data_IF_423857703647
#
_entry.id   IF_423857703647
#
_cell.length_a   1.000
_cell.length_b   1.000
_cell.length_c   1.000
_cell.angle_alpha   90.00
_cell.angle_beta   90.00
_cell.angle_gamma   90.00
#
_symmetry.space_group_name_H-M   'P 1'
#
loop_
_entity.id
_entity.type
_entity.pdbx_description
1 polymer ?
#
# COMPACT_ATOMS: atom_id res chain seq x y z
N UNK A 1 1.87 -59.59 30.85
CA UNK A 1 1.80 -58.41 30.18
C UNK A 1 2.85 -58.48 28.98
N UNK A 2 1.78 -58.14 27.70
CA UNK A 2 2.44 -58.25 26.76
C UNK A 2 2.72 -57.19 26.22
N UNK A 3 4.23 -56.61 25.69
CA UNK A 3 4.99 -55.46 25.50
C UNK A 3 3.85 -54.88 24.28
N UNK A 4 3.17 -53.57 24.15
CA UNK A 4 2.73 -53.04 22.66
C UNK A 4 3.94 -52.60 22.02
N UNK A 5 4.32 -52.99 20.54
CA UNK A 5 4.92 -52.82 19.90
C UNK A 5 4.65 -51.76 19.30
N UNK A 6 5.53 -49.98 19.96
CA UNK A 6 5.16 -48.84 19.41
C UNK A 6 5.85 -48.71 17.84
N UNK A 7 5.21 -49.02 16.41
CA UNK A 7 5.27 -48.60 14.96
C UNK A 7 5.89 -47.26 14.85
N UNK A 8 7.50 -46.91 15.44
CA UNK A 8 7.61 -45.82 15.41
C UNK A 8 7.94 -44.94 13.48
N UNK A 9 7.95 -44.10 13.04
CA UNK A 9 8.31 -43.54 11.59
C UNK A 9 9.22 -43.76 11.33
N UNK A 10 9.81 -44.41 10.16
CA UNK A 10 10.90 -44.55 9.55
C UNK A 10 11.33 -43.12 9.52
N UNK A 11 12.88 -43.36 9.08
CA UNK A 11 13.93 -42.37 9.07
C UNK A 11 13.20 -41.50 7.20
N UNK A 12 13.31 -42.63 6.68
CA UNK A 12 12.40 -42.81 4.87
C UNK A 12 11.83 -42.00 4.54
N UNK A 13 10.37 -42.35 5.45
CA UNK A 13 9.60 -41.73 5.24
C UNK A 13 9.28 -40.24 5.80
N UNK A 14 10.49 -39.90 6.98
CA UNK A 14 10.82 -38.47 7.32
C UNK A 14 11.34 -37.69 6.57
N UNK A 15 12.59 -38.42 5.71
CA UNK A 15 12.92 -37.58 4.23
C UNK A 15 12.20 -37.72 3.63
N UNK A 16 10.92 -37.92 2.82
CA UNK A 16 10.58 -38.20 1.67
C UNK A 16 9.58 -37.02 1.80
N UNK A 17 9.19 -36.69 2.98
CA UNK A 17 8.00 -35.83 3.39
C UNK A 17 8.76 -34.47 3.54
N UNK A 18 9.67 -34.08 4.56
CA UNK A 18 10.83 -33.50 4.05
C UNK A 18 11.25 -32.47 2.28
N UNK A 19 11.34 -33.63 2.04
CA UNK A 19 11.86 -33.59 0.62
C UNK A 19 10.23 -32.78 -0.25
N UNK A 20 9.46 -33.13 0.26
CA UNK A 20 7.92 -33.26 -0.27
C UNK A 20 7.66 -31.54 -0.07
N UNK A 21 7.96 -31.12 1.10
CA UNK A 21 7.52 -29.69 1.86
C UNK A 21 8.73 -29.11 1.64
N UNK A 22 9.40 -29.49 0.91
CA UNK A 22 10.72 -28.52 0.47
C UNK A 22 10.58 -27.51 -0.51
N UNK A 23 9.57 -28.23 -1.68
CA UNK A 23 9.47 -28.17 -2.95
C UNK A 23 8.46 -27.33 -2.93
N UNK A 24 7.31 -27.62 -2.13
CA UNK A 24 5.90 -26.53 -1.61
C UNK A 24 6.30 -25.95 -0.80
N UNK A 25 7.36 -25.39 -0.06
CA UNK A 25 7.35 -24.40 0.46
C UNK A 25 8.45 -22.78 -0.37
N UNK A 26 9.02 -23.73 -1.36
CA UNK A 26 9.46 -22.89 -2.18
C UNK A 26 8.93 -21.99 -3.64
N UNK A 27 7.68 -22.36 -3.22
CA UNK A 27 6.79 -21.41 -3.89
C UNK A 27 5.46 -20.84 -3.47
N UNK A 28 5.46 -21.61 -2.12
CA UNK A 28 4.30 -20.93 -1.22
C UNK A 28 4.41 -20.16 -0.27
N UNK A 29 6.58 -19.40 -0.13
CA UNK A 29 6.78 -18.16 1.26
C UNK A 29 6.82 -17.40 -0.29
N UNK A 30 7.33 -17.39 -1.18
CA UNK A 30 7.26 -15.96 -1.87
C UNK A 30 5.75 -15.21 -2.02
N UNK A 31 4.55 -16.35 -2.56
CA UNK A 31 3.34 -15.88 -2.77
C UNK A 31 2.53 -15.40 -1.14
N UNK A 32 2.83 -16.08 -0.67
CA UNK A 32 2.21 -15.57 0.99
C UNK A 32 3.19 -14.42 1.57
N UNK A 33 4.68 -14.07 1.04
CA UNK A 33 5.18 -12.59 1.68
C UNK A 33 4.44 -11.30 0.65
N UNK A 34 4.57 -12.24 -0.71
CA UNK A 34 3.55 -10.45 -1.74
C UNK A 34 2.19 -10.30 -1.44
N UNK A 35 1.38 -11.44 -0.23
CA UNK A 35 0.05 -11.63 0.18
C UNK A 35 0.02 -10.69 1.11
N UNK A 36 0.71 -11.11 2.11
CA UNK A 36 0.99 -10.27 3.41
C UNK A 36 0.99 -8.86 2.94
N UNK A 37 2.27 -8.58 2.23
CA UNK A 37 2.54 -7.03 1.58
C UNK A 37 1.47 -6.49 1.18
N UNK A 38 0.66 -6.89 -0.10
CA UNK A 38 -0.22 -6.00 -0.41
C UNK A 38 -0.93 -5.95 0.83
N UNK A 39 -1.99 -6.52 1.64
CA UNK A 39 -2.23 -6.74 2.98
C UNK A 39 -2.11 -5.01 3.39
N UNK A 40 -0.59 -4.87 4.34
CA UNK A 40 -0.15 -4.27 4.93
C UNK A 40 -0.04 -2.71 3.41
N UNK A 41 0.33 -2.63 2.59
CA UNK A 41 -0.39 -1.37 1.79
C UNK A 41 -1.57 -1.36 1.75
N UNK A 42 -2.62 -1.97 1.30
CA UNK A 42 -3.83 -1.96 1.84
C UNK A 42 -4.38 -1.00 2.64
N UNK A 43 -4.20 -1.80 4.18
CA UNK A 43 -3.74 -0.90 5.35
C UNK A 43 -3.22 0.81 4.97
N UNK A 44 -2.25 0.72 4.56
CA UNK A 44 -1.20 1.95 4.46
C UNK A 44 -2.60 2.81 3.35
N UNK A 45 -3.12 2.14 1.86
CA UNK A 45 -3.81 3.34 1.50
C UNK A 45 -5.40 3.62 2.43
N UNK A 46 -5.76 2.80 3.25
CA UNK A 46 -6.82 3.07 3.73
C UNK A 46 -6.61 4.21 4.63
N UNK A 47 -5.48 4.45 5.42
CA UNK A 47 -5.22 5.24 6.10
C UNK A 47 -5.25 6.62 5.37
N UNK A 48 -5.16 6.64 4.11
CA UNK A 48 -4.82 8.15 3.58
C UNK A 48 -6.42 8.27 2.69
N UNK A 49 -7.34 7.33 3.15
CA UNK A 49 -8.96 7.50 2.35
C UNK A 49 -9.58 8.74 2.62
N UNK A 50 -9.24 9.14 4.26
CA UNK A 50 -10.10 10.50 4.41
C UNK A 50 -9.56 11.78 3.60
N UNK A 51 -8.26 11.89 3.52
CA UNK A 51 -7.80 12.74 2.92
C UNK A 51 -7.90 12.90 1.29
N UNK A 52 -8.36 11.94 0.57
CA UNK A 52 -8.56 11.22 -0.62
C UNK A 52 -10.07 11.71 -0.73
N UNK A 53 -11.03 11.89 0.10
CA UNK A 53 -12.24 12.02 0.22
C UNK A 53 -12.66 13.32 0.37
N UNK A 54 -11.94 14.16 1.26
CA UNK A 54 -12.27 15.39 1.25
C UNK A 54 -11.09 16.50 -0.09
N UNK A 55 -9.99 15.85 -0.40
CA UNK A 55 -10.02 16.01 -1.73
C UNK A 55 -10.96 15.83 -2.96
N UNK A 56 -11.69 14.98 -3.10
CA UNK A 56 -12.89 14.82 -3.93
C UNK A 56 -13.71 16.14 -3.72
N UNK A 57 -14.43 15.84 -2.32
CA UNK A 57 -15.18 16.97 -2.31
C UNK A 57 -14.59 18.65 -2.48
N UNK A 58 -13.72 18.72 -2.38
CA UNK A 58 -13.18 20.16 -2.75
C UNK A 58 -12.86 20.24 -4.23
N UNK A 59 -12.05 18.81 -5.01
CA UNK A 59 -12.70 19.25 -6.52
C UNK A 59 -13.80 19.19 -7.14
N UNK A 60 -15.10 18.44 -6.65
CA UNK A 60 -16.63 18.84 -7.27
C UNK A 60 -17.00 20.06 -7.04
N UNK A 61 -16.28 21.15 -6.06
CA UNK A 61 -16.84 22.87 -6.09
C UNK A 61 -15.83 23.32 -6.84
N UNK A 62 -14.59 22.85 -6.56
CA UNK A 62 -14.15 24.02 -7.53
C UNK A 62 -13.44 23.90 -9.08
N UNK A 63 -13.57 22.48 -9.61
CA UNK A 63 -13.78 22.27 -10.67
C UNK A 63 -12.10 21.51 -10.98
N UNK A 64 -11.13 21.88 -10.09
CA UNK A 64 -9.82 21.14 -10.34
C UNK A 64 -8.90 21.36 -8.25
N UNK A 65 -7.62 20.49 -8.70
CA UNK A 65 -6.75 20.89 -7.80
C UNK A 65 -5.85 21.95 -7.69
N UNK A 66 -6.28 22.94 -9.03
CA UNK A 66 -5.01 23.96 -9.17
C UNK A 66 -5.23 24.56 -7.81
N UNK A 67 -5.98 25.34 -7.53
CA UNK A 67 -6.48 26.20 -6.20
C UNK A 67 -5.53 25.46 -5.14
N UNK A 68 -4.80 24.59 -4.89
CA UNK A 68 -4.15 23.48 -3.75
C UNK A 68 -2.47 23.50 -4.58
N UNK A 69 -2.46 23.93 -5.77
CA UNK A 69 -0.94 24.29 -6.26
C UNK A 69 -0.27 25.19 -5.61
N UNK A 70 1.08 24.86 -5.24
CA UNK A 70 1.80 25.72 -4.79
C UNK A 70 2.35 25.65 -2.91
N UNK A 71 0.65 25.16 -2.61
CA UNK A 71 -0.25 24.97 -0.82
C UNK A 71 1.42 23.96 -0.35
N UNK A 72 1.85 23.96 0.85
CA UNK A 72 2.59 23.50 1.73
C UNK A 72 1.46 22.35 2.15
N UNK A 73 1.52 21.05 3.04
CA UNK A 73 1.09 20.01 3.51
C UNK A 73 0.26 20.50 4.37
N UNK A 74 0.35 21.65 5.20
CA UNK A 74 -0.73 21.90 6.73
C UNK A 74 -1.85 22.49 5.86
N UNK A 75 -1.21 24.01 4.89
CA UNK A 75 -2.33 24.18 4.27
C UNK A 75 -3.44 23.77 3.39
N UNK A 76 -2.38 22.68 2.61
CA UNK A 76 -3.75 21.98 2.01
C UNK A 76 -4.73 21.36 3.23
N UNK A 77 -4.27 20.76 3.94
CA UNK A 77 -5.05 19.77 5.38
C UNK A 77 -5.86 20.94 5.59
N UNK A 78 -5.44 22.21 5.96
CA UNK A 78 -6.38 22.95 6.22
C UNK A 78 -7.74 23.23 5.61
N UNK A 79 -7.04 23.60 4.20
CA UNK A 79 -8.57 23.70 3.05
C UNK A 79 -9.36 22.55 3.00
N UNK A 80 -8.70 21.45 3.02
CA UNK A 80 -9.88 20.19 2.97
C UNK A 80 -10.45 19.75 4.35
N UNK A 81 -10.31 20.90 5.14
CA UNK A 81 -10.85 20.60 6.50
C UNK A 81 -10.63 19.06 7.34
N UNK A 82 -9.10 19.23 7.08
CA UNK A 82 -8.95 17.33 7.57
C UNK A 82 -8.11 18.16 8.94
N UNK A 83 -7.39 17.35 9.89
CA UNK A 83 -6.47 18.08 11.18
C UNK A 83 -4.86 17.78 10.33
N UNK A 84 -4.33 18.90 10.94
CA UNK A 84 -3.18 18.50 10.39
C UNK A 84 -2.33 17.69 11.42
N UNK A 85 -3.10 16.59 12.33
CA UNK A 85 -2.08 15.94 13.29
C UNK A 85 -2.70 14.49 12.71
N UNK A 86 -3.04 14.36 11.20
CA UNK A 86 -3.46 12.94 10.40
C UNK A 86 -2.36 11.77 10.69
N UNK A 87 -1.75 11.79 10.97
CA UNK A 87 -0.49 10.48 10.81
C UNK A 87 0.48 10.74 12.18
N UNK A 88 -0.42 11.68 13.76
CA UNK A 88 0.74 11.14 14.80
C UNK A 88 0.51 9.89 14.85
N UNK A 89 -0.98 8.88 15.72
CA UNK A 89 -0.43 7.33 15.87
C UNK A 89 -1.53 6.33 15.11
N UNK A 90 -1.98 6.24 13.71
CA UNK A 90 -3.07 5.80 13.43
C UNK A 90 -2.54 5.10 11.72
N UNK A 91 -1.03 4.99 11.88
CA UNK A 91 -1.14 4.17 10.35
C UNK A 91 0.84 3.12 10.79
N UNK A 92 0.67 1.82 11.21
CA UNK A 92 1.92 1.10 10.99
C UNK A 92 2.24 0.95 10.11
N UNK A 93 1.97 1.40 9.09
CA UNK A 93 2.46 1.19 7.68
C UNK A 93 3.09 2.23 6.57
N UNK A 94 2.41 3.27 6.98
CA UNK A 94 2.92 4.62 6.47
C UNK A 94 3.63 5.11 7.50
N UNK A 95 4.56 6.58 6.74
CA UNK A 95 5.95 6.82 7.29
C UNK A 95 5.73 8.55 7.31
N UNK A 96 5.25 8.57 6.83
CA UNK A 96 4.75 9.72 5.77
C UNK A 96 3.43 10.18 4.98
N UNK A 97 2.77 11.12 4.77
CA UNK A 97 2.52 11.81 3.64
C UNK A 97 2.39 13.37 3.26
N UNK A 98 2.52 13.65 2.35
CA UNK A 98 2.99 14.65 1.44
C UNK A 98 1.87 15.16 0.41
N UNK A 99 2.12 16.38 0.35
CA UNK A 99 1.38 17.24 -0.91
C UNK A 99 2.61 17.45 -1.41
N UNK A 100 2.56 16.83 -3.61
CA UNK A 100 3.32 17.63 -3.90
C UNK A 100 2.72 18.93 -4.83
N UNK A 101 3.60 20.23 -4.46
CA UNK A 101 2.88 21.46 -4.81
C UNK A 101 3.12 21.34 -6.47
N UNK A 102 3.75 21.12 -6.70
CA UNK A 102 4.17 20.98 -8.94
C UNK A 102 3.20 20.18 -9.92
N UNK A 103 2.81 19.08 -8.57
CA UNK A 103 2.22 18.03 -9.63
C UNK A 103 0.71 17.52 -9.00
N UNK A 104 0.33 18.58 -8.42
CA UNK A 104 -0.89 18.24 -7.15
C UNK A 104 -1.16 16.84 -7.02
N UNK A 105 -0.15 15.59 -6.55
CA UNK A 105 0.10 14.73 -5.78
C UNK A 105 -0.20 14.53 -4.59
N UNK A 106 -0.81 13.40 -4.32
CA UNK A 106 -0.13 12.74 -2.82
C UNK A 106 0.40 11.86 -2.22
N UNK A 107 1.08 12.08 -1.92
CA UNK A 107 2.32 10.87 -1.86
C UNK A 107 2.38 10.23 -0.41
N UNK A 108 2.53 9.30 -0.29
CA UNK A 108 2.69 8.06 0.95
C UNK A 108 4.05 7.25 0.97
N UNK A 109 4.85 7.67 1.97
CA UNK A 109 6.66 6.79 2.23
C UNK A 109 5.86 5.83 3.14
N UNK A 110 6.33 4.53 3.27
CA UNK A 110 6.18 3.35 4.00
C UNK A 110 7.06 3.32 4.90
N UNK A 111 6.59 2.59 6.31
CA UNK A 111 7.82 2.47 7.13
C UNK A 111 9.07 1.22 6.91
N UNK A 112 9.75 1.40 7.18
CA UNK A 112 11.11 0.73 7.05
C UNK A 112 10.76 -0.85 7.18
N UNK A 113 9.53 -1.56 7.90
CA UNK A 113 8.94 -3.10 7.79
C UNK A 113 8.23 -3.39 6.40
N UNK A 114 8.27 -2.62 5.29
CA UNK A 114 8.19 -3.04 4.07
C UNK A 114 9.16 -3.11 3.18
N UNK A 115 9.83 -3.86 3.11
CA UNK A 115 11.02 -4.02 1.88
C UNK A 115 10.48 -3.91 0.95
N UNK A 116 9.67 -4.61 0.35
CA UNK A 116 9.35 -4.38 -1.22
C UNK A 116 9.02 -2.71 -1.60
N UNK A 117 8.40 -1.97 -0.52
CA UNK A 117 8.16 -1.02 -0.47
C UNK A 117 9.19 -0.04 -0.06
N UNK A 118 10.48 -0.04 0.22
CA UNK A 118 11.24 0.63 1.01
C UNK A 118 12.11 2.11 -0.33
N UNK A 119 12.14 3.05 0.32
CA UNK A 119 12.53 3.96 -0.82
C UNK A 119 11.64 4.45 -2.36
N UNK A 120 10.03 3.97 -1.90
CA UNK A 120 8.83 3.87 -2.90
C UNK A 120 7.88 4.36 -2.52
N UNK A 121 7.30 5.12 -2.98
CA UNK A 121 6.22 5.93 -2.63
C UNK A 121 4.55 5.21 -3.57
N UNK A 122 3.51 5.62 -2.58
CA UNK A 122 2.04 5.83 -3.15
C UNK A 122 2.20 6.74 -3.59
N UNK A 123 1.91 6.81 -4.69
CA UNK A 123 1.25 8.22 -5.67
C UNK A 123 -0.02 8.28 -6.09
N UNK A 124 -1.01 9.33 -5.18
CA UNK A 124 -1.94 9.44 -6.16
C UNK A 124 -2.15 11.16 -6.57
N UNK A 125 -3.29 10.93 -7.82
CA UNK A 125 -3.58 12.11 -8.49
C UNK A 125 -4.74 12.18 -8.37
N UNK A 126 -5.78 13.46 -8.24
CA UNK A 126 -7.30 13.58 -8.68
C UNK A 126 -6.85 14.30 -10.22
N UNK A 127 -7.77 13.29 -10.95
CA UNK A 127 -7.74 13.73 -12.78
C UNK A 127 -9.09 14.09 -12.76
N UNK A 128 -9.68 14.89 -13.71
CA UNK A 128 -10.81 15.17 -14.43
C UNK A 128 -10.71 15.07 -15.88
N UNK A 129 -11.34 13.98 -16.19
CA UNK A 129 -11.35 13.50 -17.73
C UNK A 129 -12.95 12.95 -18.15
N UNK A 130 -13.12 13.99 -18.88
CA UNK A 130 -14.53 14.36 -19.53
C UNK A 130 -15.45 15.03 -18.55
N UNK A 131 -15.22 15.50 -17.53
CA UNK A 131 -15.78 16.20 -16.64
C UNK A 131 -16.48 15.19 -15.11
N UNK A 132 -15.49 14.06 -15.52
CA UNK A 132 -15.86 13.05 -14.38
C UNK A 132 -14.21 12.98 -13.32
N UNK A 133 -14.50 12.96 -12.18
CA UNK A 133 -13.67 12.72 -11.51
C UNK A 133 -13.06 11.98 -11.62
N UNK A 134 -11.73 11.51 -11.63
CA UNK A 134 -10.99 9.88 -11.36
C UNK A 134 -9.67 9.74 -10.42
N UNK A 135 -9.81 9.01 -9.41
CA UNK A 135 -8.52 8.75 -8.93
C UNK A 135 -7.31 8.33 -9.81
N UNK A 136 -6.22 8.64 -9.76
CA UNK A 136 -5.09 7.75 -11.15
C UNK A 136 -4.61 7.44 -9.44
N UNK A 137 -3.95 6.14 -9.78
CA UNK A 137 -2.18 5.93 -8.94
C UNK A 137 -1.61 5.69 -10.08
N UNK A 138 -0.47 6.31 -9.95
CA UNK A 138 0.92 6.10 -10.80
C UNK A 138 1.68 4.60 -10.04
N UNK A 139 2.07 4.28 -11.26
CA UNK A 139 2.81 3.01 -10.64
C UNK A 139 4.50 3.16 -11.20
N UNK A 140 5.34 2.36 -11.03
CA UNK A 140 6.52 2.19 -11.38
C UNK A 140 7.33 2.34 -12.99
N UNK A 141 6.26 1.64 -13.72
CA UNK A 141 6.00 2.01 -14.89
C UNK A 141 6.30 3.70 -15.82
N UNK A 142 5.15 4.49 -15.13
CA UNK A 142 5.05 5.93 -15.38
C UNK A 142 6.27 6.55 -14.80
N UNK A 143 6.41 6.44 -13.26
CA UNK A 143 7.17 7.18 -12.06
C UNK A 143 8.10 5.91 -11.43
N UNK A 144 9.65 6.02 -11.52
CA UNK A 144 10.22 4.97 -11.14
C UNK A 144 10.42 4.65 -9.73
N UNK A 145 10.03 6.08 -8.65
CA UNK A 145 9.49 6.04 -7.38
C UNK A 145 8.53 5.29 -7.20
N UNK A 146 7.17 5.34 -7.68
CA UNK A 146 6.52 4.80 -7.22
C UNK A 146 6.17 3.37 -7.13
N UNK A 147 5.23 2.73 -6.28
CA UNK A 147 5.06 1.12 -6.30
C UNK A 147 5.28 0.70 -7.33
N UNK A 148 5.29 -0.97 -7.86
CA UNK A 148 4.81 -1.35 -8.83
C UNK A 148 3.48 -1.82 -8.62
N UNK A 149 2.94 -1.98 -9.82
CA UNK A 149 1.16 -2.06 -10.42
C UNK A 149 0.90 -2.93 -9.52
N UNK A 150 1.81 -4.43 -9.36
CA UNK A 150 1.04 -5.37 -8.59
C UNK A 150 0.63 -5.17 -7.04
N UNK A 151 1.48 -4.02 -6.62
CA UNK A 151 1.14 -3.90 -5.14
C UNK A 151 0.06 -2.56 -5.07
N UNK A 152 -0.28 -2.14 -6.43
CA UNK A 152 -1.41 -1.24 -5.57
C UNK A 152 -2.99 -1.58 -5.66
N UNK A 153 -3.50 -1.02 -4.96
CA UNK A 153 -4.94 -1.73 -4.27
C UNK A 153 -6.17 -1.72 -6.12
N UNK A 154 -7.26 -2.60 -5.39
CA UNK A 154 -7.73 -2.87 -6.44
C UNK A 154 -8.45 -1.34 -6.96
N UNK A 155 -8.44 -0.56 -5.92
CA UNK A 155 -9.42 1.09 -6.43
C UNK A 155 -7.94 2.18 -7.04
N UNK A 156 -7.12 1.26 -7.88
CA UNK A 156 -6.09 1.90 -7.89
C UNK A 156 -5.90 1.46 -9.40
N UNK A 157 -6.33 0.48 -9.68
CA UNK A 157 -5.66 -0.54 -11.37
C UNK A 157 -6.91 -0.57 -11.78
#
# INVERSE_FOLDING_TARGET
MQPTKYRGFTLVELMIAVAIIGVLASFAIPQYRNYVTKAKLTEAFLAVTPVKYRLVEYVAVNGSTAGLAGKGWSAVLKELGVSTNFFGDNSRYVKNVWWNNTKGEIRVSFTDNLPEANGRYLVMRADMDSGAFRWRCLSSSTYSLALPAEYLPSSCQ
#
